data_IF_175217705775
#
_entry.id   IF_175217705775
#
_cell.length_a   1.000
_cell.length_b   1.000
_cell.length_c   1.000
_cell.angle_alpha   90.00
_cell.angle_beta   90.00
_cell.angle_gamma   90.00
#
_symmetry.space_group_name_H-M   'P 1'
#
loop_
_entity.id
_entity.type
_entity.pdbx_description
1 polymer ?
#
# COMPACT_ATOMS: atom_id res chain seq x y z
N UNK A 1 0.79 -9.58 -17.18
CA UNK A 1 1.01 -10.38 -16.08
C UNK A 1 1.22 -9.67 -14.86
N UNK A 2 2.06 -9.95 -13.61
CA UNK A 2 2.03 -9.11 -12.39
C UNK A 2 3.74 -9.73 -12.40
N UNK A 3 4.49 -8.00 -12.45
CA UNK A 3 5.72 -8.43 -11.87
C UNK A 3 6.03 -7.15 -10.52
N UNK A 4 7.21 -7.98 -10.06
CA UNK A 4 7.79 -7.03 -9.04
C UNK A 4 9.15 -6.70 -9.31
N UNK A 5 9.51 -4.93 -9.24
CA UNK A 5 10.88 -4.79 -9.42
C UNK A 5 11.23 -4.11 -8.25
N UNK A 6 12.12 -4.95 -7.53
CA UNK A 6 12.58 -4.16 -6.41
C UNK A 6 13.81 -4.39 -5.60
N UNK A 7 14.94 -3.60 -4.72
CA UNK A 7 15.94 -4.24 -3.86
C UNK A 7 15.61 -4.72 -2.71
N UNK A 8 14.65 -4.62 -2.02
CA UNK A 8 14.40 -4.97 -0.57
C UNK A 8 14.08 -6.71 -0.41
N UNK A 9 14.58 -6.98 0.44
CA UNK A 9 14.74 -8.34 0.87
C UNK A 9 14.04 -8.55 2.86
N UNK A 10 13.79 -9.99 2.90
CA UNK A 10 13.28 -10.02 4.59
C UNK A 10 14.25 -8.99 5.40
N UNK A 11 13.71 -8.21 6.14
CA UNK A 11 14.69 -7.70 7.53
C UNK A 11 15.62 -6.86 6.96
N UNK A 12 15.25 -5.99 5.12
CA UNK A 12 16.26 -4.97 4.83
C UNK A 12 15.70 -3.55 5.58
N UNK A 13 17.21 -2.63 6.02
CA UNK A 13 16.70 -1.53 6.23
C UNK A 13 16.93 -0.47 5.89
N UNK A 14 15.82 0.59 5.54
CA UNK A 14 15.82 1.46 4.41
C UNK A 14 16.64 2.63 5.16
N UNK A 15 17.46 2.91 3.82
CA UNK A 15 18.30 4.13 4.18
C UNK A 15 17.70 5.96 3.65
N UNK A 16 17.97 6.46 4.75
CA UNK A 16 17.07 7.49 5.17
C UNK A 16 17.58 8.80 3.66
N UNK A 17 19.29 8.73 3.29
CA UNK A 17 19.65 9.07 2.64
C UNK A 17 18.73 9.01 0.54
N UNK A 18 18.11 8.08 0.59
CA UNK A 18 17.76 7.97 -1.23
C UNK A 18 16.17 7.91 -0.92
N UNK A 19 15.56 8.19 -2.43
CA UNK A 19 14.28 8.02 -2.81
C UNK A 19 13.64 6.90 -1.91
N UNK A 20 12.33 7.04 -1.07
CA UNK A 20 11.30 6.23 -0.79
C UNK A 20 11.31 4.49 -1.82
N UNK A 21 11.12 4.74 -2.57
CA UNK A 21 10.98 3.49 -3.60
C UNK A 21 11.24 2.73 -3.23
N UNK A 22 11.05 1.57 -2.76
CA UNK A 22 11.63 0.10 -2.76
C UNK A 22 11.45 -1.25 -3.22
N UNK A 23 10.30 -0.95 -4.06
CA UNK A 23 9.48 -1.72 -4.99
C UNK A 23 8.50 -1.01 -6.16
N UNK A 24 8.31 -1.68 -7.22
CA UNK A 24 7.33 -1.19 -8.52
C UNK A 24 6.92 -2.36 -8.55
N UNK A 25 5.58 -2.32 -8.67
CA UNK A 25 4.78 -3.27 -9.01
C UNK A 25 4.21 -2.90 -10.32
N UNK A 26 4.33 -3.50 -10.96
CA UNK A 26 3.63 -3.87 -12.85
C UNK A 26 3.35 -4.70 -12.83
N UNK A 27 1.86 -4.33 -13.60
CA UNK A 27 0.86 -4.99 -13.78
C UNK A 27 0.18 -5.02 -15.28
N UNK A 28 0.01 -5.99 -16.02
CA UNK A 28 -0.31 -5.84 -17.38
C UNK A 28 -1.60 -6.98 -17.73
N UNK A 29 -2.25 -6.35 -18.30
CA UNK A 29 -3.42 -7.90 -19.21
C UNK A 29 -3.76 -7.36 -20.86
N UNK A 30 -4.35 -8.08 -21.19
CA UNK A 30 -4.85 -8.11 -22.80
C UNK A 30 -6.03 -6.58 -22.76
N UNK A 31 -6.96 -6.35 -21.62
CA UNK A 31 -7.53 -5.24 -22.12
C UNK A 31 -7.46 -4.40 -20.40
N UNK A 32 -8.14 -3.29 -20.58
CA UNK A 32 -7.99 -1.98 -19.81
C UNK A 32 -8.83 -2.47 -18.38
N UNK A 33 -9.42 -3.73 -18.16
CA UNK A 33 -10.43 -3.56 -17.36
C UNK A 33 -9.76 -5.06 -16.56
N UNK A 34 -9.09 -5.70 -17.47
CA UNK A 34 -8.26 -6.79 -16.93
C UNK A 34 -7.17 -6.48 -16.41
N UNK A 35 -6.32 -5.25 -16.73
CA UNK A 35 -5.41 -4.60 -16.04
C UNK A 35 -5.86 -4.21 -14.92
N UNK A 36 -6.66 -3.69 -14.49
CA UNK A 36 -6.82 -2.88 -13.26
C UNK A 36 -7.96 -3.86 -12.50
N UNK A 37 -8.96 -4.81 -12.75
CA UNK A 37 -8.84 -5.92 -12.07
C UNK A 37 -7.39 -6.54 -11.57
N UNK A 38 -6.60 -6.68 -12.47
CA UNK A 38 -5.49 -7.41 -11.60
C UNK A 38 -4.48 -6.55 -11.11
N UNK A 39 -4.46 -5.31 -10.96
CA UNK A 39 -4.23 -4.19 -10.05
C UNK A 39 -4.61 -4.18 -8.95
N UNK A 40 -6.04 -4.48 -8.80
CA UNK A 40 -6.81 -4.35 -7.47
C UNK A 40 -6.31 -5.64 -6.50
N UNK A 41 -6.67 -7.10 -7.43
CA UNK A 41 -5.95 -8.13 -6.78
C UNK A 41 -4.23 -7.83 -6.17
N UNK A 42 -3.46 -7.24 -7.34
CA UNK A 42 -1.91 -7.54 -6.80
C UNK A 42 -1.82 -6.23 -5.69
N UNK A 43 -2.43 -5.67 -5.62
CA UNK A 43 -2.33 -4.79 -4.10
C UNK A 43 -2.85 -5.17 -3.23
N UNK A 44 -3.87 -5.74 -3.30
CA UNK A 44 -4.33 -6.42 -1.98
C UNK A 44 -3.62 -7.52 -1.47
N UNK A 45 -3.30 -8.25 -2.44
CA UNK A 45 -2.08 -9.32 -2.03
C UNK A 45 -0.65 -9.08 -2.02
N UNK A 46 -0.50 -7.41 -2.14
CA UNK A 46 0.92 -7.24 -1.57
C UNK A 46 1.39 -6.57 -0.24
N UNK A 47 2.20 -7.65 0.53
CA UNK A 47 2.42 -7.44 1.76
C UNK A 47 3.45 -6.63 2.28
N UNK A 48 3.65 -5.30 3.01
CA UNK A 48 4.85 -4.77 3.60
C UNK A 48 4.58 -4.67 4.60
N UNK A 49 5.47 -4.91 5.51
CA UNK A 49 5.24 -4.75 7.47
C UNK A 49 6.62 -3.92 7.57
N UNK A 50 6.06 -3.39 9.35
CA UNK A 50 7.50 -2.50 9.44
C UNK A 50 7.31 -1.45 9.31
N UNK A 51 6.81 -0.55 7.88
CA UNK A 51 6.61 0.68 7.67
C UNK A 51 5.60 1.06 6.69
N UNK A 52 5.15 2.33 6.97
CA UNK A 52 3.68 2.55 5.94
C UNK A 52 4.73 2.75 4.92
N UNK A 53 3.00 2.88 3.51
CA UNK A 53 3.19 2.16 2.32
C UNK A 53 2.58 3.67 1.50
N UNK A 54 2.30 3.31 -0.11
CA UNK A 54 1.55 4.09 -0.79
C UNK A 54 0.61 2.97 -1.31
N UNK A 55 0.52 1.80 -0.56
CA UNK A 55 -0.25 0.85 -1.14
C UNK A 55 -1.93 1.10 -0.83
N UNK A 56 -2.13 1.22 0.10
CA UNK A 56 -3.49 1.92 0.23
C UNK A 56 -3.95 3.23 -0.43
N UNK A 57 -3.02 4.16 -0.31
CA UNK A 57 -3.78 5.03 -1.54
C UNK A 57 -3.83 4.80 -3.62
N UNK A 58 -2.56 3.73 -3.47
CA UNK A 58 -3.23 2.96 -4.45
C UNK A 58 -4.22 2.10 -5.00
N UNK A 59 -4.52 1.31 -3.99
CA UNK A 59 -5.96 0.44 -4.13
C UNK A 59 -6.89 1.21 -3.87
N UNK A 60 -7.40 2.87 -3.37
CA UNK A 60 -7.82 4.16 -3.76
C UNK A 60 -8.25 4.46 -5.38
N UNK A 61 -7.07 4.96 -5.94
CA UNK A 61 -7.07 4.77 -7.09
C UNK A 61 -7.51 3.81 -7.59
N UNK A 62 -6.99 2.42 -8.20
CA UNK A 62 -7.70 1.86 -8.97
C UNK A 62 -9.19 0.86 -8.76
N UNK A 63 -9.78 1.41 -7.57
CA UNK A 63 -10.73 1.01 -7.10
C UNK A 63 -12.10 2.43 -7.48
N UNK A 64 -11.51 3.56 -8.07
CA UNK A 64 -11.67 4.45 -8.20
C UNK A 64 -12.94 4.15 -9.70
N UNK A 65 -14.23 4.93 -9.41
CA UNK A 65 -14.85 4.35 -10.82
C UNK A 65 -14.37 5.67 -12.04
N UNK A 66 -14.02 6.59 -12.05
CA UNK A 66 -13.41 7.49 -13.00
C UNK A 66 -12.35 6.82 -13.47
N UNK A 67 -11.37 6.46 -13.29
CA UNK A 67 -9.87 5.18 -13.15
C UNK A 67 -10.41 4.32 -13.79
N UNK A 68 -11.64 3.61 -13.42
CA UNK A 68 -11.79 2.36 -13.98
C UNK A 68 -12.80 2.35 -15.16
N UNK A 69 -13.30 3.39 -16.01
CA UNK A 69 -13.94 4.17 -16.73
C UNK A 69 -12.66 4.56 -18.26
N UNK A 70 -11.23 4.81 -17.57
CA UNK A 70 -10.36 4.72 -18.51
C UNK A 70 -10.27 7.04 -18.00
N UNK A 71 -11.43 7.54 -17.43
CA UNK A 71 -11.62 8.92 -17.35
C UNK A 71 -10.72 9.82 -16.40
N UNK A 72 -9.66 9.78 -16.82
CA UNK A 72 -8.57 10.88 -15.79
C UNK A 72 -7.79 11.79 -16.56
N UNK A 73 -6.99 12.70 -16.02
CA UNK A 73 -5.99 13.71 -16.72
C UNK A 73 -4.91 13.81 -15.76
N UNK A 74 -4.34 14.50 -15.89
CA UNK A 74 -2.89 15.03 -14.51
C UNK A 74 -3.53 15.40 -13.48
N UNK A 75 -4.62 16.01 -13.70
CA UNK A 75 -5.24 16.90 -12.04
C UNK A 75 -6.19 15.65 -11.52
N UNK A 76 -6.13 14.57 -11.95
CA UNK A 76 -7.07 13.46 -11.26
C UNK A 76 -6.58 13.40 -10.00
N UNK A 77 -5.36 13.28 -9.44
CA UNK A 77 -5.16 13.04 -7.63
C UNK A 77 -5.88 14.61 -7.23
N UNK A 78 -5.31 15.62 -7.54
CA UNK A 78 -5.30 16.83 -6.74
C UNK A 78 -6.72 17.26 -7.13
N UNK A 79 -7.62 17.27 -7.89
CA UNK A 79 -8.99 17.42 -7.90
C UNK A 79 -9.72 16.32 -6.64
N UNK A 80 -9.39 15.46 -6.78
CA UNK A 80 -10.20 14.09 -5.70
C UNK A 80 -9.10 13.94 -4.67
N UNK A 81 -8.82 14.59 -3.56
CA UNK A 81 -8.75 14.87 -2.58
C UNK A 81 -9.23 14.06 -1.41
N UNK A 82 -10.39 13.35 -1.55
CA UNK A 82 -11.06 12.05 -0.52
C UNK A 82 -10.06 10.71 -1.25
N UNK A 83 -9.79 10.61 -2.24
CA UNK A 83 -8.54 9.43 -2.65
C UNK A 83 -7.36 9.23 -1.45
N UNK A 84 -7.57 11.00 -0.88
CA UNK A 84 -6.14 10.76 0.08
C UNK A 84 -6.58 10.14 1.66
N UNK A 85 -8.02 10.11 1.93
CA UNK A 85 -8.51 9.77 2.72
C UNK A 85 -8.53 7.93 2.83
N UNK A 86 -7.50 7.64 3.51
CA UNK A 86 -7.57 6.30 3.59
C UNK A 86 -7.01 6.10 4.82
N UNK A 87 -7.41 5.01 5.21
CA UNK A 87 -7.15 4.03 6.95
C UNK A 87 -6.12 3.79 6.51
N UNK A 88 -4.86 4.15 7.25
CA UNK A 88 -3.67 3.15 7.52
C UNK A 88 -4.00 1.99 8.27
N UNK A 89 -3.92 1.00 7.52
CA UNK A 89 -4.12 -0.38 8.08
C UNK A 89 -2.75 -0.74 9.45
N UNK A 90 -3.47 -0.78 10.58
CA UNK A 90 -2.70 -0.93 11.87
C UNK A 90 -2.37 -2.16 12.23
N UNK A 91 -1.07 -2.74 11.93
CA UNK A 91 -0.34 -4.36 11.85
C UNK A 91 -1.25 -4.90 13.48
N UNK A 92 -1.99 -5.73 13.66
CA UNK A 92 -2.41 -6.58 14.48
C UNK A 92 -1.56 -6.42 15.65
N UNK A 93 -0.16 -6.82 15.26
CA UNK A 93 0.87 -6.64 16.37
C UNK A 93 0.54 -5.42 17.08
N UNK A 94 0.38 -4.22 16.50
CA UNK A 94 0.72 -3.33 17.38
C UNK A 94 -0.31 -3.24 18.52
N UNK A 95 -1.64 -3.76 18.64
CA UNK A 95 -2.63 -4.65 19.66
C UNK A 95 -2.03 -5.32 20.53
N UNK A 96 -0.68 -6.42 20.22
CA UNK A 96 -0.68 -7.26 21.20
C UNK A 96 0.72 -6.80 21.82
N UNK A 97 1.05 -5.74 21.23
CA UNK A 97 2.40 -4.93 21.86
C UNK A 97 1.61 -3.96 22.82
N UNK A 98 0.47 -2.80 22.21
CA UNK A 98 -0.08 -2.18 23.76
C UNK A 98 -0.72 -3.02 24.60
N UNK A 99 -1.28 -4.66 24.46
CA UNK A 99 -1.73 -5.37 25.49
C UNK A 99 -0.38 -5.84 26.33
N UNK A 100 0.56 -6.55 25.96
CA UNK A 100 1.34 -6.61 27.01
C UNK A 100 2.20 -5.73 27.41
N UNK A 101 2.15 -4.77 26.89
CA UNK A 101 2.88 -3.34 27.29
C UNK A 101 2.37 -3.01 28.50
N UNK A 102 1.16 -2.97 28.55
CA UNK A 102 0.02 -2.76 29.57
C UNK A 102 0.00 -3.95 30.44
N UNK A 103 0.24 -4.86 30.39
CA UNK A 103 0.24 -6.06 31.34
C UNK A 103 1.26 -5.97 32.16
N UNK A 104 2.55 -5.70 31.08
CA UNK A 104 3.93 -5.34 31.50
C UNK A 104 4.02 -4.33 32.77
N UNK A 105 3.49 -3.34 32.41
CA UNK A 105 3.85 -2.44 33.32
C UNK A 105 2.90 -2.55 34.68
N UNK A 106 1.49 -3.25 34.53
CA UNK A 106 0.55 -3.51 35.83
C UNK A 106 1.90 -4.65 36.81
N UNK A 107 2.40 -5.15 36.09
CA UNK A 107 3.07 -6.24 36.75
C UNK A 107 4.51 -5.30 37.05
N UNK A 108 4.92 -4.92 37.18
CA UNK A 108 6.27 -4.31 37.06
C UNK A 108 7.41 -5.06 36.73
N UNK A 109 7.09 -5.59 35.42
CA UNK A 109 8.28 -6.26 34.79
C UNK A 109 8.04 -5.48 33.55
#
# INVERSE_FOLDING_TARGET
GVRIDGAVYKDYVIQPFYDSMIAKLTVGGRTWEETVRRAQRALDEFVIKGIKTTIPFHLKIVRDEDFIKGNFDTHFVDERLYLRDYKLQRDPFDKILAISASIATYYGI
#
